data_IF_132556820196
#
_entry.id   IF_132556820196
#
_cell.length_a   1.000
_cell.length_b   1.000
_cell.length_c   1.000
_cell.angle_alpha   90.00
_cell.angle_beta   90.00
_cell.angle_gamma   90.00
#
_symmetry.space_group_name_H-M   'P 1'
#
loop_
_entity.id
_entity.type
_entity.pdbx_description
1 polymer ?
#
# COMPACT_ATOMS: atom_id res chain seq x y z
N UNK A 1 11.03 -29.69 -7.57
CA UNK A 1 10.20 -29.69 -6.94
C UNK A 1 10.79 -28.79 -5.88
N UNK A 2 10.35 -27.46 -5.82
CA UNK A 2 11.20 -26.56 -4.34
C UNK A 2 11.88 -25.78 -4.79
N UNK A 3 10.90 -24.73 -5.79
CA UNK A 3 11.70 -23.83 -6.46
C UNK A 3 11.64 -22.64 -5.54
N UNK A 4 11.07 -22.37 -4.58
CA UNK A 4 10.74 -21.25 -3.51
C UNK A 4 12.04 -21.32 -2.46
N UNK A 5 13.29 -22.01 -2.33
CA UNK A 5 13.66 -21.56 -0.86
C UNK A 5 13.89 -20.94 -0.37
N UNK A 6 13.20 -20.20 1.02
CA UNK A 6 13.47 -19.09 1.77
C UNK A 6 14.48 -18.67 2.10
N UNK A 7 15.99 -20.01 2.10
CA UNK A 7 16.68 -19.09 2.23
C UNK A 7 17.59 -18.01 0.69
N UNK A 8 17.25 -18.33 -0.77
CA UNK A 8 17.17 -17.10 -1.27
C UNK A 8 16.31 -16.10 -1.32
N UNK A 9 15.93 -15.94 -1.23
CA UNK A 9 15.05 -14.64 -0.51
C UNK A 9 15.32 -14.04 1.01
N UNK A 10 16.08 -15.08 2.00
CA UNK A 10 16.76 -14.25 2.88
C UNK A 10 17.91 -13.76 2.38
N UNK A 11 18.60 -13.96 1.88
CA UNK A 11 20.03 -14.04 1.24
C UNK A 11 19.90 -12.34 0.35
N UNK A 12 19.09 -12.54 -0.49
CA UNK A 12 18.75 -11.29 -1.35
C UNK A 12 18.25 -10.10 -0.49
N UNK A 13 17.49 -10.36 0.90
CA UNK A 13 16.98 -9.26 1.91
C UNK A 13 18.15 -8.62 2.28
N UNK A 14 18.92 -9.72 2.85
CA UNK A 14 20.21 -9.48 3.31
C UNK A 14 21.38 -8.16 2.59
N UNK A 15 21.27 -8.50 1.16
CA UNK A 15 22.02 -8.11 0.49
C UNK A 15 21.49 -6.57 0.00
N UNK A 16 20.27 -6.61 0.22
CA UNK A 16 19.54 -5.17 -0.03
C UNK A 16 20.11 -4.70 1.11
N UNK A 17 19.72 -5.16 2.82
CA UNK A 17 19.70 -4.09 3.55
C UNK A 17 21.16 -3.65 3.80
N UNK A 18 22.31 -4.49 3.41
CA UNK A 18 24.32 -3.93 3.37
C UNK A 18 24.13 -2.95 2.19
N UNK A 19 23.13 -3.01 0.73
CA UNK A 19 23.71 -1.36 0.19
C UNK A 19 22.60 -0.42 1.03
N UNK A 20 21.56 -0.60 1.18
CA UNK A 20 21.06 0.39 1.61
C UNK A 20 20.28 0.79 2.74
N UNK A 21 20.94 0.03 3.74
CA UNK A 21 21.03 -0.04 5.16
C UNK A 21 19.76 -0.54 5.67
N UNK A 22 19.80 -0.97 7.20
CA UNK A 22 18.29 -1.85 7.94
C UNK A 22 17.58 -0.41 8.30
N UNK A 23 17.80 0.96 7.96
CA UNK A 23 17.10 1.80 8.60
C UNK A 23 16.61 2.74 7.45
N UNK A 24 17.17 2.54 6.25
CA UNK A 24 16.68 3.00 4.95
C UNK A 24 15.20 2.32 4.68
N UNK A 25 15.11 0.94 4.43
CA UNK A 25 14.54 0.23 4.17
C UNK A 25 12.99 0.03 4.60
N UNK A 26 12.83 0.60 6.29
CA UNK A 26 11.37 0.97 6.80
C UNK A 26 11.11 2.04 7.01
N UNK A 27 12.02 3.09 6.29
CA UNK A 27 11.96 4.88 6.44
C UNK A 27 11.39 4.54 4.91
N UNK A 28 11.87 4.62 3.57
CA UNK A 28 11.17 4.41 2.28
C UNK A 28 10.09 3.49 2.91
N UNK A 29 9.50 2.12 3.06
CA UNK A 29 8.52 1.44 3.38
C UNK A 29 7.08 2.50 3.80
N UNK A 30 7.66 3.66 4.87
CA UNK A 30 6.80 4.05 5.65
C UNK A 30 6.15 5.41 5.17
N UNK A 31 7.24 6.17 4.08
CA UNK A 31 7.03 6.87 3.35
C UNK A 31 5.95 6.74 2.25
N UNK A 32 6.42 5.80 1.34
CA UNK A 32 5.62 4.47 0.02
C UNK A 32 4.20 4.25 1.07
N UNK A 33 4.30 3.72 2.27
CA UNK A 33 2.97 3.46 2.75
C UNK A 33 1.53 4.74 3.04
N UNK A 34 2.43 5.40 3.61
CA UNK A 34 1.13 7.06 4.24
C UNK A 34 0.80 7.48 2.62
N UNK A 35 1.59 7.28 1.80
CA UNK A 35 1.02 7.77 0.49
C UNK A 35 0.12 6.63 -0.35
N UNK A 36 0.31 5.47 0.09
CA UNK A 36 -0.91 4.67 -0.16
C UNK A 36 -1.66 4.65 0.13
N UNK A 37 -1.51 4.83 1.88
CA UNK A 37 -2.83 5.16 2.54
C UNK A 37 -3.78 5.80 2.17
N UNK A 38 -3.21 7.15 1.93
CA UNK A 38 -3.87 8.47 1.51
C UNK A 38 -4.62 8.28 0.18
N UNK A 39 -3.71 7.52 -1.36
CA UNK A 39 -5.10 7.46 -2.15
C UNK A 39 -5.94 6.50 -2.00
N UNK A 40 -5.28 5.30 -1.20
CA UNK A 40 -6.62 4.39 -0.76
C UNK A 40 -7.76 4.94 -0.12
N UNK A 41 -7.55 5.85 0.31
CA UNK A 41 -8.71 6.41 1.31
C UNK A 41 -9.86 7.15 0.21
N UNK A 42 -8.82 8.26 -0.53
CA UNK A 42 -9.65 9.15 -1.56
C UNK A 42 -10.31 7.91 -2.58
N UNK A 43 -9.53 6.61 -3.02
CA UNK A 43 -9.92 5.58 -3.88
C UNK A 43 -11.45 5.02 -3.23
N UNK A 44 -11.46 4.97 -2.23
CA UNK A 44 -12.09 4.23 -1.16
C UNK A 44 -13.53 4.91 -1.08
N UNK A 45 -13.29 6.57 -0.84
CA UNK A 45 -14.41 7.28 -0.84
C UNK A 45 -15.16 7.92 -2.19
N UNK A 46 -14.04 7.55 -3.73
CA UNK A 46 -14.79 7.74 -4.93
C UNK A 46 -15.48 6.04 -5.16
N UNK A 47 -14.91 5.39 -4.61
CA UNK A 47 -15.58 3.69 -4.62
C UNK A 47 -17.01 3.59 -4.34
N UNK A 48 -17.26 4.22 -2.65
CA UNK A 48 -18.34 4.52 -1.87
C UNK A 48 -19.03 5.74 -2.14
N UNK A 49 -19.42 6.21 -2.57
CA UNK A 49 -20.30 7.55 -3.10
C UNK A 49 -21.06 7.32 -4.40
N UNK A 50 -20.50 6.41 -4.85
CA UNK A 50 -21.66 5.47 -5.90
C UNK A 50 -22.31 4.70 -5.42
N UNK A 51 -23.07 4.59 -3.65
CA UNK A 51 -24.22 4.06 -3.19
C UNK A 51 -25.33 5.16 -2.16
N UNK A 52 -24.98 6.48 -2.88
CA UNK A 52 -25.57 7.27 -1.95
C UNK A 52 -26.11 8.56 -3.51
N UNK A 53 -26.57 7.86 -4.13
CA UNK A 53 -27.50 8.69 -4.67
C UNK A 53 -28.02 10.11 -3.48
N UNK A 54 -28.45 11.15 -3.52
CA UNK A 54 -29.07 11.99 -2.96
C UNK A 54 -30.56 12.23 -3.82
N UNK A 55 -31.51 11.56 -2.90
CA UNK A 55 -33.06 11.42 -2.67
C UNK A 55 -33.19 12.90 -3.63
N UNK A 56 -33.18 13.79 -4.34
CA UNK A 56 -33.68 15.20 -4.55
C UNK A 56 -34.97 14.80 -4.64
N UNK A 57 -36.00 15.12 -3.38
CA UNK A 57 -37.59 15.38 -4.35
C UNK A 57 -37.97 16.69 -3.92
N UNK A 58 -37.65 17.32 -4.84
CA UNK A 58 -38.04 18.76 -5.02
C UNK A 58 -39.67 18.94 -3.97
N UNK A 59 -40.21 19.00 -3.36
CA UNK A 59 -41.68 19.12 -3.16
C UNK A 59 -41.66 20.79 -3.16
N UNK A 60 -43.03 20.87 -4.16
CA UNK A 60 -43.54 22.18 -4.70
C UNK A 60 -44.76 22.16 -3.78
#
# INVERSE_FOLDING_TARGET
>A
MGMLKPTHIILLVVIVLLLFGARRLPELARSVGQSLKIFKSEVKDLTADGEQAPAVAPEA
#
